data_IF_244374056236
#
_entry.id   IF_244374056236
#
_cell.length_a   1.000
_cell.length_b   1.000
_cell.length_c   1.000
_cell.angle_alpha   90.00
_cell.angle_beta   90.00
_cell.angle_gamma   90.00
#
_symmetry.space_group_name_H-M   'P 1'
#
loop_
_entity.id
_entity.type
_entity.pdbx_description
1 polymer ?
#
# COMPACT_ATOMS: atom_id res chain seq x y z
N UNK A 1 -31.04 5.37 -39.95
CA UNK A 1 -30.79 4.86 -40.55
C UNK A 1 -30.94 3.04 -40.21
N UNK A 2 -29.83 2.66 -38.96
CA UNK A 2 -29.91 1.36 -38.97
C UNK A 2 -31.52 1.17 -38.26
N UNK A 3 -33.04 2.21 -38.16
CA UNK A 3 -34.26 1.58 -37.43
C UNK A 3 -34.77 1.61 -38.84
N UNK A 4 -34.41 1.98 -39.58
CA UNK A 4 -35.06 2.14 -41.71
C UNK A 4 -34.47 0.47 -42.20
N UNK A 5 -33.25 0.23 -41.88
CA UNK A 5 -32.80 -1.49 -42.37
C UNK A 5 -33.62 -2.09 -41.59
N UNK A 6 -33.93 -2.00 -40.24
CA UNK A 6 -34.23 -3.09 -39.69
C UNK A 6 -35.77 -3.08 -39.72
N UNK A 7 -36.48 -2.49 -40.42
CA UNK A 7 -37.94 -2.38 -40.84
C UNK A 7 -38.35 -2.70 -42.42
N UNK A 8 -37.36 -2.55 -42.85
CA UNK A 8 -37.30 -3.25 -44.18
C UNK A 8 -36.54 -4.63 -44.42
N UNK A 9 -35.49 -4.69 -44.24
CA UNK A 9 -35.47 -6.49 -43.69
C UNK A 9 -36.14 -7.30 -42.51
N UNK A 10 -37.10 -6.82 -42.14
CA UNK A 10 -38.22 -8.12 -41.75
C UNK A 10 -39.37 -8.04 -42.58
N UNK A 11 -38.94 -7.69 -43.89
CA UNK A 11 -40.13 -8.20 -45.66
C UNK A 11 -39.37 -9.35 -45.95
N UNK A 12 -38.35 -9.61 -45.28
CA UNK A 12 -37.56 -11.01 -46.12
C UNK A 12 -36.82 -11.74 -45.31
N UNK A 13 -36.59 -12.69 -44.84
CA UNK A 13 -36.08 -13.72 -43.52
C UNK A 13 -34.81 -13.70 -43.98
N UNK A 14 -33.80 -13.95 -45.33
CA UNK A 14 -32.93 -14.06 -45.30
C UNK A 14 -31.94 -12.71 -45.59
N UNK A 15 -32.44 -11.51 -45.34
CA UNK A 15 -31.98 -9.78 -45.05
C UNK A 15 -32.08 -9.85 -43.66
N UNK A 16 -33.32 -10.30 -42.98
CA UNK A 16 -33.15 -10.17 -41.69
C UNK A 16 -32.35 -11.29 -40.54
N UNK A 17 -32.00 -11.84 -41.41
CA UNK A 17 -30.93 -13.23 -40.55
C UNK A 17 -29.46 -12.72 -40.81
N UNK A 18 -28.99 -11.72 -42.32
CA UNK A 18 -27.64 -11.32 -42.51
C UNK A 18 -27.42 -9.73 -41.81
N UNK A 19 -28.85 -8.99 -40.98
CA UNK A 19 -29.14 -8.16 -40.20
C UNK A 19 -28.69 -8.07 -39.19
N UNK A 20 -28.98 -9.25 -38.55
CA UNK A 20 -28.70 -9.83 -37.20
C UNK A 20 -27.22 -10.13 -36.81
N UNK A 21 -26.77 -11.47 -37.94
CA UNK A 21 -25.07 -11.79 -38.21
C UNK A 21 -24.39 -10.36 -37.90
N UNK A 22 -24.26 -9.47 -38.86
CA UNK A 22 -23.91 -8.38 -38.81
C UNK A 22 -23.77 -7.21 -37.63
N UNK A 23 -25.05 -7.65 -37.02
CA UNK A 23 -25.47 -6.67 -35.29
C UNK A 23 -23.94 -7.56 -34.50
N UNK A 24 -24.47 -8.86 -34.24
CA UNK A 24 -23.67 -9.61 -33.55
C UNK A 24 -21.64 -9.61 -34.26
N UNK A 25 -21.72 -9.57 -35.44
CA UNK A 25 -20.00 -9.29 -35.48
C UNK A 25 -19.85 -8.40 -34.81
N UNK A 26 -20.55 -6.81 -34.92
CA UNK A 26 -20.35 -5.60 -34.39
C UNK A 26 -20.02 -5.14 -32.73
N UNK A 27 -21.11 -5.95 -32.44
CA UNK A 27 -20.95 -6.62 -30.87
C UNK A 27 -19.63 -7.62 -30.44
N UNK A 28 -19.34 -8.00 -31.10
CA UNK A 28 -17.93 -9.27 -30.57
C UNK A 28 -17.20 -8.42 -30.75
N UNK A 29 -16.90 -7.97 -32.28
CA UNK A 29 -16.03 -6.76 -32.39
C UNK A 29 -15.52 -5.78 -31.21
N UNK A 30 -16.33 -5.12 -31.07
CA UNK A 30 -16.42 -3.92 -29.67
C UNK A 30 -16.01 -4.38 -28.29
N UNK A 31 -16.06 -5.91 -27.80
CA UNK A 31 -16.06 -6.35 -26.94
C UNK A 31 -14.89 -7.04 -26.77
N UNK A 32 -14.08 -7.51 -28.07
CA UNK A 32 -13.00 -7.90 -28.04
C UNK A 32 -12.08 -7.12 -27.94
N UNK A 33 -12.12 -5.54 -29.02
CA UNK A 33 -11.16 -4.74 -28.60
C UNK A 33 -10.48 -4.08 -27.46
N UNK A 34 -11.94 -4.27 -26.05
CA UNK A 34 -11.74 -4.39 -25.30
C UNK A 34 -10.91 -4.72 -24.57
N UNK A 35 -11.05 -6.75 -24.74
CA UNK A 35 -10.05 -7.31 -23.93
C UNK A 35 -9.04 -7.14 -24.73
N UNK A 36 -8.38 -7.17 -26.03
CA UNK A 36 -7.24 -6.86 -26.46
C UNK A 36 -6.85 -6.00 -25.95
N UNK A 37 -7.14 -4.55 -25.61
CA UNK A 37 -6.30 -3.87 -24.59
C UNK A 37 -5.83 -3.70 -23.36
N UNK A 38 -6.89 -4.76 -22.55
CA UNK A 38 -6.45 -5.08 -21.29
C UNK A 38 -5.73 -6.44 -21.34
N UNK A 39 -5.40 -6.59 -22.57
CA UNK A 39 -4.36 -8.19 -22.97
C UNK A 39 -3.25 -7.12 -23.19
N UNK A 40 -3.00 -5.47 -23.77
CA UNK A 40 -1.76 -4.98 -23.29
C UNK A 40 -1.79 -4.32 -22.46
N UNK A 41 -2.38 -4.28 -21.54
CA UNK A 41 -2.49 -4.02 -20.12
C UNK A 41 -1.30 -4.41 -19.20
N UNK A 42 -2.05 -5.76 -19.30
CA UNK A 42 -1.44 -6.97 -18.85
C UNK A 42 0.12 -7.38 -19.11
N UNK A 43 0.53 -6.97 -20.51
CA UNK A 43 1.59 -7.43 -20.86
C UNK A 43 2.89 -6.15 -20.65
N UNK A 44 2.09 -5.28 -20.75
CA UNK A 44 2.77 -3.75 -20.12
C UNK A 44 3.53 -4.18 -18.29
N UNK A 45 2.19 -4.12 -17.71
CA UNK A 45 2.38 -4.27 -15.74
C UNK A 45 3.48 -5.97 -15.94
N UNK A 46 3.59 -6.74 -16.72
CA UNK A 46 4.24 -8.22 -16.58
C UNK A 46 5.68 -7.63 -17.34
N UNK A 47 6.18 -6.76 -18.24
CA UNK A 47 7.45 -6.23 -18.87
C UNK A 47 7.63 -5.20 -17.90
N UNK A 48 7.01 -4.85 -16.79
CA UNK A 48 7.36 -3.42 -15.99
C UNK A 48 7.78 -4.57 -14.87
N UNK A 49 6.98 -5.24 -14.04
CA UNK A 49 7.39 -6.54 -13.44
C UNK A 49 8.81 -7.43 -13.23
N UNK A 50 9.09 -7.67 -14.86
CA UNK A 50 10.17 -8.54 -15.07
C UNK A 50 11.37 -7.80 -15.22
N UNK A 51 11.76 -6.70 -16.07
CA UNK A 51 12.78 -5.61 -16.06
C UNK A 51 13.17 -5.54 -14.54
N UNK A 52 12.72 -5.71 -13.30
CA UNK A 52 12.73 -5.39 -11.95
C UNK A 52 13.87 -6.85 -11.86
N UNK A 53 13.63 -7.75 -12.32
CA UNK A 53 14.01 -9.34 -12.00
C UNK A 53 15.54 -9.24 -12.53
N UNK A 54 15.48 -8.92 -13.69
CA UNK A 54 16.73 -9.25 -14.58
C UNK A 54 17.61 -8.20 -13.55
N UNK A 55 17.62 -6.52 -13.34
CA UNK A 55 18.30 -5.66 -12.95
C UNK A 55 18.75 -6.10 -11.40
N UNK A 56 17.59 -6.60 -10.77
CA UNK A 56 18.22 -7.33 -9.44
C UNK A 56 19.34 -8.42 -9.54
N UNK A 57 19.41 -9.12 -10.30
CA UNK A 57 20.32 -10.51 -10.90
C UNK A 57 21.94 -9.76 -11.24
N UNK A 58 21.77 -8.89 -11.56
CA UNK A 58 22.76 -7.79 -12.12
C UNK A 58 23.78 -7.28 -11.04
N UNK A 59 23.53 -7.02 -10.50
CA UNK A 59 24.09 -6.72 -9.26
C UNK A 59 24.98 -7.58 -8.33
N UNK A 60 25.14 -8.66 -8.88
CA UNK A 60 26.17 -10.07 -8.47
C UNK A 60 27.02 -10.06 -8.98
N UNK A 61 27.37 -10.08 -10.12
CA UNK A 61 28.95 -10.44 -11.19
C UNK A 61 29.66 -9.18 -11.77
N UNK A 62 30.58 -9.64 -10.85
CA UNK A 62 32.35 -9.82 -11.57
C UNK A 62 32.33 -8.37 -12.20
N UNK A 63 33.55 -7.80 -11.80
CA UNK A 63 34.19 -6.81 -12.76
C UNK A 63 34.64 -6.66 -13.95
N UNK A 64 33.86 -6.58 -14.70
CA UNK A 64 34.64 -6.32 -16.51
C UNK A 64 33.90 -5.51 -17.37
N UNK A 65 33.95 -4.50 -17.64
CA UNK A 65 32.96 -3.62 -18.75
C UNK A 65 33.42 -4.20 -20.14
N UNK A 66 32.02 -4.93 -20.16
CA UNK A 66 32.01 -5.60 -21.64
C UNK A 66 30.78 -4.68 -22.03
N UNK A 67 31.10 -3.93 -23.19
CA UNK A 67 29.95 -3.23 -23.70
C UNK A 67 29.01 -3.94 -24.12
N UNK A 68 27.67 -3.45 -23.84
CA UNK A 68 26.73 -4.13 -24.98
C UNK A 68 25.63 -2.44 -24.78
N UNK A 69 25.94 -2.09 -26.11
CA UNK A 69 25.11 -1.26 -26.97
C UNK A 69 23.66 -0.79 -26.15
N UNK A 70 23.93 0.27 -25.32
CA UNK A 70 22.80 0.39 -24.97
C UNK A 70 21.37 1.15 -26.01
N UNK A 71 20.50 0.27 -26.02
CA UNK A 71 19.23 0.37 -26.91
C UNK A 71 18.26 2.01 -25.63
N UNK A 72 19.37 2.38 -24.80
CA UNK A 72 18.36 4.03 -24.36
C UNK A 72 17.92 4.66 -25.39
N UNK A 73 16.40 4.36 -25.87
CA UNK A 73 15.75 5.44 -26.05
C UNK A 73 16.03 6.55 -25.26
N UNK A 74 16.34 7.53 -25.25
CA UNK A 74 16.00 8.93 -24.28
C UNK A 74 15.05 8.73 -24.08
N UNK A 75 14.65 9.10 -22.47
CA UNK A 75 13.19 9.10 -21.99
C UNK A 75 12.91 10.58 -22.34
N UNK A 76 11.89 10.59 -23.36
CA UNK A 76 10.78 11.55 -23.75
C UNK A 76 11.21 12.31 -22.20
N UNK A 77 10.65 14.05 -22.25
CA UNK A 77 10.16 14.93 -21.60
C UNK A 77 9.28 14.35 -20.47
N UNK A 78 8.98 14.57 -19.39
CA UNK A 78 7.71 13.63 -18.50
C UNK A 78 7.92 12.14 -18.91
N UNK A 79 8.78 11.53 -19.66
CA UNK A 79 8.87 9.95 -19.19
C UNK A 79 8.99 9.24 -17.50
N UNK A 80 7.73 8.73 -17.24
CA UNK A 80 8.11 8.02 -15.63
C UNK A 80 9.60 6.80 -15.84
N UNK A 81 10.34 7.32 -15.19
CA UNK A 81 11.30 6.75 -15.12
C UNK A 81 11.07 5.11 -13.98
N UNK A 82 10.69 5.72 -13.30
CA UNK A 82 9.93 4.35 -12.31
C UNK A 82 9.40 3.44 -12.32
N UNK A 83 9.64 1.93 -12.71
CA UNK A 83 8.60 1.26 -12.50
C UNK A 83 7.70 1.11 -11.60
N UNK A 84 7.82 1.43 -10.61
CA UNK A 84 6.49 1.06 -9.72
C UNK A 84 5.37 2.18 -9.89
N UNK A 85 6.26 3.81 -10.23
CA UNK A 85 4.87 4.87 -10.86
C UNK A 85 4.19 4.10 -12.12
N UNK A 86 5.15 3.37 -13.54
CA UNK A 86 5.32 3.16 -14.01
C UNK A 86 3.54 1.81 -13.99
N UNK A 87 3.89 0.75 -13.27
CA UNK A 87 2.68 -0.30 -13.10
C UNK A 87 1.41 0.57 -12.26
N UNK A 88 1.30 1.63 -11.43
CA UNK A 88 0.59 1.91 -10.99
C UNK A 88 -0.42 3.27 -11.97
N UNK A 89 0.27 3.50 -12.42
CA UNK A 89 -0.28 3.87 -14.03
C UNK A 89 -1.07 2.82 -14.81
N UNK A 90 -0.52 2.18 -14.87
CA UNK A 90 -1.06 0.67 -15.61
C UNK A 90 -2.31 0.31 -14.57
N UNK A 91 -2.16 0.17 -13.26
CA UNK A 91 -3.71 -0.02 -12.60
C UNK A 91 -4.90 0.99 -12.62
N UNK A 92 -4.35 2.21 -13.32
CA UNK A 92 -5.23 3.50 -13.02
C UNK A 92 -5.64 3.50 -14.25
N UNK A 93 -5.32 2.60 -14.95
CA UNK A 93 -5.70 2.89 -16.69
C UNK A 93 -6.86 1.51 -16.13
N UNK A 94 -6.63 0.26 -15.44
CA UNK A 94 -7.22 -0.67 -15.25
C UNK A 94 -8.86 -0.36 -14.99
N UNK A 95 -8.63 0.64 -13.79
CA UNK A 95 -9.63 0.95 -12.84
C UNK A 95 -10.25 1.90 -13.56
N UNK A 96 -9.74 2.56 -14.42
CA UNK A 96 -10.43 3.73 -15.27
C UNK A 96 -11.59 2.99 -16.55
N UNK A 97 -10.38 2.13 -17.05
CA UNK A 97 -11.75 1.27 -17.93
C UNK A 97 -12.61 0.31 -17.61
N UNK A 98 -12.34 -0.41 -16.15
CA UNK A 98 -13.17 -1.13 -15.47
C UNK A 98 -14.60 -0.57 -15.53
N UNK A 99 -14.51 0.95 -14.68
CA UNK A 99 -15.27 1.51 -13.59
C UNK A 99 -16.18 2.72 -15.10
N UNK A 100 -15.56 3.41 -15.88
CA UNK A 100 -15.91 4.37 -16.92
C UNK A 100 -15.73 3.98 -17.89
N UNK A 101 -15.08 3.89 -18.92
CA UNK A 101 -14.62 3.71 -20.26
C UNK A 101 -15.71 2.46 -20.78
N UNK A 102 -15.26 1.57 -20.24
CA UNK A 102 -16.10 -0.24 -20.84
C UNK A 102 -17.10 0.25 -20.79
N UNK A 103 -18.01 0.83 -19.54
CA UNK A 103 -20.06 0.96 -19.52
C UNK A 103 -19.70 2.09 -20.22
N UNK A 104 -18.97 3.36 -20.88
CA UNK A 104 -19.99 4.79 -21.45
C UNK A 104 -19.64 4.11 -22.92
N UNK A 105 -18.78 3.46 -23.28
CA UNK A 105 -18.62 3.17 -24.64
C UNK A 105 -19.90 2.37 -25.09
N UNK A 106 -19.83 1.03 -24.26
CA UNK A 106 -20.95 0.15 -24.55
C UNK A 106 -22.72 0.83 -24.16
N UNK A 107 -22.73 1.63 -23.85
CA UNK A 107 -24.33 2.34 -23.43
C UNK A 107 -24.26 3.51 -24.34
N UNK A 108 -23.48 4.12 -25.14
CA UNK A 108 -23.68 4.64 -26.14
C UNK A 108 -23.30 3.93 -27.84
N UNK A 109 -22.84 3.24 -27.71
CA UNK A 109 -23.17 1.99 -29.13
C UNK A 109 -23.92 0.81 -29.29
N UNK A 110 -24.52 0.53 -28.21
CA UNK A 110 -25.39 -0.65 -27.86
C UNK A 110 -26.41 -0.76 -28.86
N UNK A 111 -27.19 0.84 -28.84
CA UNK A 111 -28.28 0.96 -29.78
C UNK A 111 -28.01 0.26 -31.74
N UNK A 112 -26.89 0.10 -31.95
CA UNK A 112 -26.84 -0.57 -33.07
C UNK A 112 -27.01 -2.09 -33.14
N UNK A 113 -26.67 -3.16 -32.43
CA UNK A 113 -26.26 -3.94 -32.42
C UNK A 113 -27.65 -4.78 -31.25
N UNK A 114 -28.35 -3.60 -30.64
CA UNK A 114 -29.15 -4.43 -29.42
C UNK A 114 -30.71 -4.10 -30.61
N UNK A 115 -31.39 -5.56 -30.19
CA UNK A 115 -32.61 -5.26 -31.01
C UNK A 115 -34.10 -5.61 -29.73
N UNK A 116 -34.86 -4.88 -30.06
CA UNK A 116 -36.05 -5.00 -29.01
C UNK A 116 -36.24 -6.45 -28.07
N UNK A 117 -35.67 -6.51 -27.31
CA UNK A 117 -35.97 -7.57 -25.80
C UNK A 117 -34.92 -8.21 -25.65
N UNK A 118 -34.88 -8.58 -24.14
CA UNK A 118 -34.19 -9.32 -23.38
C UNK A 118 -33.03 -9.15 -22.82
N UNK A 119 -32.64 -8.87 -21.25
CA UNK A 119 -31.96 -9.44 -20.47
C UNK A 119 -30.36 -10.13 -20.71
N UNK A 120 -29.93 -10.42 -21.91
CA UNK A 120 -28.56 -10.24 -21.53
C UNK A 120 -27.59 -9.35 -21.88
N UNK A 121 -28.23 -7.74 -21.48
CA UNK A 121 -27.56 -6.94 -21.57
C UNK A 121 -26.33 -6.59 -20.39
N UNK A 122 -26.60 -7.27 -19.55
CA UNK A 122 -25.75 -7.44 -18.61
C UNK A 122 -24.54 -8.24 -18.56
N UNK A 123 -25.05 -9.39 -19.17
CA UNK A 123 -23.59 -10.71 -19.19
C UNK A 123 -22.20 -10.26 -19.71
N UNK A 124 -22.31 -9.51 -21.31
CA UNK A 124 -21.09 -8.98 -21.54
C UNK A 124 -20.67 -7.95 -20.82
N UNK A 125 -21.47 -7.37 -20.18
CA UNK A 125 -20.40 -5.90 -19.52
C UNK A 125 -20.02 -6.57 -18.23
N UNK A 126 -20.91 -7.46 -17.80
CA UNK A 126 -20.05 -7.86 -16.39
C UNK A 126 -19.23 -9.11 -16.79
N UNK A 127 -19.26 -9.70 -17.65
CA UNK A 127 -17.45 -10.11 -17.83
C UNK A 127 -16.67 -9.82 -18.37
N UNK A 128 -16.93 -8.61 -19.33
CA UNK A 128 -15.51 -7.47 -19.40
C UNK A 128 -15.56 -6.75 -17.98
N UNK A 129 -15.96 -6.52 -17.16
CA UNK A 129 -15.92 -6.47 -15.88
C UNK A 129 -14.91 -7.01 -15.32
N UNK A 130 -15.61 -8.22 -15.17
CA UNK A 130 -14.79 -9.45 -14.03
C UNK A 130 -13.80 -9.54 -15.06
N UNK A 131 -13.22 -10.01 -16.01
CA UNK A 131 -11.91 -9.29 -17.25
C UNK A 131 -10.71 -8.73 -16.27
N UNK A 132 -11.22 -7.26 -16.39
CA UNK A 132 -10.52 -6.05 -16.18
C UNK A 132 -10.59 -6.32 -14.49
N UNK A 133 -11.30 -6.70 -13.72
CA UNK A 133 -11.09 -6.88 -12.29
C UNK A 133 -10.29 -7.89 -12.00
N UNK A 134 -10.09 -9.07 -12.66
CA UNK A 134 -8.84 -10.17 -12.23
C UNK A 134 -7.71 -9.66 -12.91
N UNK A 135 -7.55 -8.83 -13.83
CA UNK A 135 -6.17 -7.96 -14.60
C UNK A 135 -5.79 -6.88 -13.32
N UNK A 136 -6.82 -6.57 -12.81
CA UNK A 136 -6.14 -5.51 -11.06
C UNK A 136 -5.55 -5.81 -10.45
N UNK A 137 -6.42 -6.88 -10.04
CA UNK A 137 -5.82 -8.17 -8.88
C UNK A 137 -4.41 -8.56 -9.38
N UNK A 138 -4.12 -9.15 -10.39
CA UNK A 138 -2.79 -9.66 -10.66
C UNK A 138 -1.80 -8.28 -10.61
N UNK A 139 -2.10 -7.23 -11.48
CA UNK A 139 -1.38 -6.29 -11.40
C UNK A 139 -1.12 -5.55 -10.11
N UNK A 140 -1.81 -5.41 -9.47
CA UNK A 140 -1.82 -5.28 -7.81
C UNK A 140 -1.13 -6.20 -7.10
N UNK A 141 -0.98 -7.42 -7.28
CA UNK A 141 -0.26 -8.53 -6.50
C UNK A 141 1.25 -7.87 -6.80
N UNK A 142 1.64 -7.70 -8.11
CA UNK A 142 2.77 -7.35 -8.81
C UNK A 142 3.47 -6.23 -7.98
N UNK A 143 2.62 -5.34 -7.70
CA UNK A 143 2.60 -4.34 -7.02
C UNK A 143 2.92 -4.29 -5.61
N UNK A 144 2.39 -4.75 -4.90
CA UNK A 144 2.30 -4.72 -3.53
C UNK A 144 3.33 -6.40 -2.99
N UNK A 145 3.54 -7.13 -4.01
CA UNK A 145 4.88 -7.65 -4.03
C UNK A 145 5.92 -7.49 -4.15
N UNK A 146 6.53 -6.30 -4.78
CA UNK A 146 7.43 -5.62 -4.92
C UNK A 146 7.85 -4.26 -3.87
N UNK A 147 6.49 -3.92 -3.20
CA UNK A 147 6.64 -2.87 -2.04
C UNK A 147 7.34 -4.21 -0.40
N UNK A 148 6.18 -5.12 -0.70
CA UNK A 148 6.59 -6.06 0.56
C UNK A 148 8.17 -6.65 0.50
N UNK A 149 9.12 -6.45 -0.12
CA UNK A 149 10.42 -6.31 -0.45
C UNK A 149 10.99 -5.74 0.15
N UNK A 150 10.51 -4.30 0.03
CA UNK A 150 11.25 -3.04 0.60
C UNK A 150 10.94 -2.95 1.84
N UNK A 151 9.66 -3.20 2.55
CA UNK A 151 8.84 -3.55 3.55
C UNK A 151 9.38 -4.55 4.59
N UNK A 152 10.42 -5.56 3.89
CA UNK A 152 10.77 -6.76 4.53
C UNK A 152 12.59 -6.27 4.82
N UNK A 153 12.96 -5.58 4.10
CA UNK A 153 14.35 -4.92 4.04
C UNK A 153 14.20 -3.93 5.25
N UNK A 154 13.24 -2.92 5.26
CA UNK A 154 13.16 -2.65 6.51
C UNK A 154 13.05 -2.72 8.18
N UNK A 155 12.00 -3.78 7.45
CA UNK A 155 11.61 -4.44 9.06
C UNK A 155 12.92 -5.31 9.18
N UNK A 156 13.55 -5.89 8.35
CA UNK A 156 15.48 -6.66 9.03
C UNK A 156 16.24 -5.19 9.54
N UNK A 157 15.92 -4.19 9.00
CA UNK A 157 16.70 -3.29 9.76
C UNK A 157 16.29 -2.75 11.02
N UNK A 158 14.75 -2.73 11.37
CA UNK A 158 14.11 -2.37 12.13
C UNK A 158 14.75 -3.48 13.32
N UNK A 159 14.61 -4.88 13.10
CA UNK A 159 14.91 -5.43 14.42
C UNK A 159 15.39 -6.04 14.55
N UNK A 160 16.97 -6.11 13.25
CA UNK A 160 18.34 -6.84 13.49
C UNK A 160 19.01 -6.02 13.79
N UNK A 161 19.07 -4.48 12.94
CA UNK A 161 20.43 -3.54 12.37
C UNK A 161 20.46 -2.73 13.63
N UNK A 162 19.48 -2.45 13.69
CA UNK A 162 19.55 -1.81 14.98
C UNK A 162 19.95 -0.64 15.69
N UNK A 163 20.65 -1.95 16.10
CA UNK A 163 22.17 -1.57 17.37
C UNK A 163 20.90 -2.23 18.49
N UNK A 164 20.31 -2.61 18.73
CA UNK A 164 19.50 -3.22 19.89
C UNK A 164 20.12 -4.67 20.41
N UNK A 165 20.72 -5.11 21.40
CA UNK A 165 21.24 -6.49 22.03
C UNK A 165 19.78 -6.86 22.55
N UNK A 166 18.78 -7.66 22.43
CA UNK A 166 17.52 -7.94 22.97
C UNK A 166 17.66 -9.06 23.75
N UNK A 167 19.04 -9.65 24.37
CA UNK A 167 19.45 -10.30 25.29
C UNK A 167 19.91 -9.38 26.36
N UNK A 168 19.67 -7.97 26.23
CA UNK A 168 20.53 -7.20 27.45
C UNK A 168 19.92 -5.80 26.87
N UNK A 169 18.57 -5.69 26.40
CA UNK A 169 17.92 -4.36 26.31
C UNK A 169 17.69 -3.16 27.00
N UNK A 170 17.95 -2.30 26.15
CA UNK A 170 18.32 -0.52 27.59
C UNK A 170 16.50 -0.86 28.15
N UNK A 171 16.21 -0.01 28.78
CA UNK A 171 15.14 0.39 29.51
C UNK A 171 13.97 1.05 28.82
N UNK A 172 13.08 0.70 28.73
CA UNK A 172 12.29 1.53 27.53
C UNK A 172 11.45 2.57 28.05
N UNK A 173 12.23 3.31 27.20
CA UNK A 173 11.93 4.82 27.34
C UNK A 173 11.04 5.89 26.00
N UNK A 174 10.76 4.66 25.08
CA UNK A 174 9.20 5.16 23.66
C UNK A 174 9.75 4.09 22.55
N UNK A 175 9.34 4.76 21.39
CA UNK A 175 9.38 3.81 20.19
C UNK A 175 10.51 4.59 19.77
N UNK A 176 11.31 3.86 19.37
CA UNK A 176 12.85 4.08 18.45
C UNK A 176 12.41 4.39 17.28
N UNK A 177 13.31 5.34 16.97
CA UNK A 177 13.60 5.70 15.61
C UNK A 177 13.55 4.71 14.86
N UNK A 178 14.79 3.96 14.77
CA UNK A 178 14.05 2.66 13.65
C UNK A 178 12.84 2.27 13.49
N UNK A 179 11.57 2.44 14.12
CA UNK A 179 10.62 1.86 13.97
C UNK A 179 9.30 3.30 13.13
N UNK A 180 10.03 4.45 13.73
CA UNK A 180 9.10 5.44 12.67
C UNK A 180 9.90 5.54 11.10
N UNK A 181 11.34 5.14 11.27
CA UNK A 181 12.09 5.15 9.46
C UNK A 181 11.32 3.44 8.42
N UNK A 182 10.73 2.68 9.71
CA UNK A 182 9.88 1.65 9.18
C UNK A 182 8.66 2.20 8.76
N UNK A 183 8.13 2.51 9.24
CA UNK A 183 6.72 3.50 9.04
C UNK A 183 6.60 4.21 8.01
N UNK A 184 8.02 5.24 8.05
CA UNK A 184 8.07 6.06 6.61
C UNK A 184 8.00 5.45 5.16
N UNK A 185 8.48 3.83 5.55
CA UNK A 185 8.39 2.96 3.96
C UNK A 185 6.91 2.78 3.42
N UNK A 186 5.99 2.53 4.71
CA UNK A 186 4.34 2.70 4.25
C UNK A 186 4.06 3.54 4.09
N UNK A 187 4.40 4.85 4.88
CA UNK A 187 3.97 6.53 4.06
C UNK A 187 4.61 6.89 3.02
N UNK A 188 5.56 6.28 2.57
CA UNK A 188 5.57 6.69 1.10
C UNK A 188 5.16 5.73 -0.26
N UNK A 189 4.79 4.83 0.07
CA UNK A 189 4.05 4.04 -0.61
C UNK A 189 2.53 4.55 -0.51
N UNK A 190 2.28 4.60 0.85
CA UNK A 190 0.47 5.69 0.74
C UNK A 190 0.64 6.95 0.05
N UNK A 191 1.37 7.85 -0.02
CA UNK A 191 1.87 8.39 -0.78
C UNK A 191 1.86 8.44 -2.20
N UNK A 192 2.50 7.63 -2.77
CA UNK A 192 2.71 7.00 -4.02
C UNK A 192 1.19 6.60 -4.88
N UNK A 193 0.89 5.29 -4.16
CA UNK A 193 -0.73 5.47 -4.20
C UNK A 193 -1.57 6.33 -4.27
N UNK A 194 -2.02 7.35 -3.52
CA UNK A 194 -2.81 8.14 -3.06
C UNK A 194 -2.39 8.94 -4.25
N UNK A 195 -1.35 9.22 -4.65
CA UNK A 195 -1.40 10.63 -6.30
C UNK A 195 -1.75 9.28 -7.66
N UNK A 196 -1.28 8.08 -7.34
CA UNK A 196 -1.58 7.51 -8.73
C UNK A 196 -2.62 6.76 -8.98
N UNK A 197 -3.63 6.19 -8.21
CA UNK A 197 -4.25 5.34 -7.79
C UNK A 197 -5.13 4.59 -6.75
N UNK A 198 -5.46 6.18 -6.05
CA UNK A 198 -6.45 6.50 -4.97
C UNK A 198 -7.40 5.32 -4.76
N UNK A 199 -8.76 4.75 -5.76
CA UNK A 199 -9.39 4.21 -5.49
C UNK A 199 -8.81 2.44 -4.81
N UNK A 200 -7.53 2.27 -4.95
CA UNK A 200 -6.52 1.04 -4.33
C UNK A 200 -6.16 1.26 -3.47
N UNK A 201 -6.18 2.47 -2.44
CA UNK A 201 -4.58 2.83 -1.58
C UNK A 201 -5.50 1.90 -0.36
N UNK A 202 -6.71 1.80 0.20
CA UNK A 202 -7.06 0.83 1.27
C UNK A 202 -7.00 -0.59 1.04
N UNK A 203 -7.09 -0.86 -0.40
CA UNK A 203 -7.17 -2.38 -0.35
C UNK A 203 -5.31 -2.74 -0.30
N UNK A 204 -4.37 -1.86 -0.83
CA UNK A 204 -3.25 -1.87 -1.14
C UNK A 204 -2.38 -1.57 0.02
N UNK A 205 -2.77 -1.22 0.92
CA UNK A 205 -2.40 -1.07 2.29
C UNK A 205 -2.41 -1.91 3.14
N UNK A 206 -3.71 -2.29 3.17
CA UNK A 206 -4.40 -3.58 3.84
C UNK A 206 -3.87 -5.02 3.97
N UNK A 207 -2.81 -5.11 2.38
CA UNK A 207 -2.12 -6.40 2.05
C UNK A 207 -0.72 -6.01 2.32
N UNK A 208 -0.54 -4.48 2.57
CA UNK A 208 1.03 -4.49 3.12
C UNK A 208 0.93 -4.70 4.36
N UNK A 209 -0.04 -4.17 5.10
CA UNK A 209 0.12 -4.18 6.76
C UNK A 209 -0.13 -5.60 7.00
N UNK A 210 -0.51 -6.60 6.40
CA UNK A 210 -0.44 -8.12 6.65
C UNK A 210 0.35 -8.46 6.53
N UNK A 211 1.38 -8.48 4.94
CA UNK A 211 2.53 -8.52 4.55
C UNK A 211 3.91 -7.99 6.00
N UNK A 212 3.41 -6.73 6.51
CA UNK A 212 4.25 -6.49 7.33
C UNK A 212 4.66 -7.59 8.39
N UNK A 213 3.42 -7.93 9.11
CA UNK A 213 3.38 -8.37 10.61
C UNK A 213 3.41 -9.77 10.23
N UNK A 214 3.41 -10.75 8.95
CA UNK A 214 3.87 -12.39 8.39
C UNK A 214 5.44 -12.03 8.57
N UNK A 215 6.17 -10.82 8.22
CA UNK A 215 7.08 -10.45 7.98
C UNK A 215 8.02 -10.99 9.51
N UNK A 216 7.72 -9.53 10.70
CA UNK A 216 7.74 -9.73 11.80
C UNK A 216 7.94 -11.36 12.02
N UNK A 217 6.64 -12.10 12.13
CA UNK A 217 6.67 -13.01 12.26
C UNK A 217 7.70 -14.15 11.44
N UNK A 218 7.98 -14.32 10.48
CA UNK A 218 9.07 -14.72 9.69
C UNK A 218 10.51 -14.69 10.33
N UNK A 219 11.31 -13.12 10.49
CA UNK A 219 12.30 -12.65 10.63
C UNK A 219 12.72 -13.22 12.23
N UNK A 220 11.31 -13.34 12.94
CA UNK A 220 11.60 -13.91 14.37
C UNK A 220 12.09 -15.24 14.51
N UNK A 221 11.26 -15.67 13.62
CA UNK A 221 11.25 -17.58 13.13
C UNK A 221 13.09 -17.80 12.99
N UNK A 222 13.35 -16.92 11.90
CA UNK A 222 14.50 -16.69 11.23
C UNK A 222 15.89 -16.75 12.16
N UNK A 223 15.46 -16.01 12.76
CA UNK A 223 16.58 -15.65 13.29
C UNK A 223 16.74 -16.09 15.31
N UNK A 224 15.50 -16.62 15.46
CA UNK A 224 14.91 -17.42 16.92
C UNK A 224 16.57 -17.75 17.66
N UNK A 225 17.24 -18.71 16.94
CA UNK A 225 18.41 -18.90 17.08
C UNK A 225 19.87 -18.24 17.50
N UNK A 226 19.44 -17.19 16.41
CA UNK A 226 21.03 -15.97 16.07
C UNK A 226 20.97 -15.01 16.35
N UNK A 227 20.48 -13.97 16.19
CA UNK A 227 20.53 -12.75 16.66
C UNK A 227 19.48 -12.42 17.49
N UNK A 228 18.13 -13.59 17.87
CA UNK A 228 17.40 -13.52 19.04
C UNK A 228 17.34 -14.51 19.76
N UNK A 229 18.31 -15.30 19.83
CA UNK A 229 18.68 -16.36 20.31
C UNK A 229 18.95 -16.12 22.09
N UNK A 230 18.86 -14.42 22.73
CA UNK A 230 18.54 -14.49 24.07
C UNK A 230 17.32 -12.91 23.88
N UNK A 231 16.33 -13.00 24.67
CA UNK A 231 15.51 -11.98 24.64
C UNK A 231 15.09 -11.80 26.17
N UNK A 232 15.52 -10.52 26.65
CA UNK A 232 15.05 -10.15 27.86
C UNK A 232 13.62 -9.39 27.91
N UNK A 233 13.18 -9.45 29.03
CA UNK A 233 11.98 -8.61 29.39
C UNK A 233 12.08 -6.92 28.78
N UNK A 234 12.77 -6.53 28.76
CA UNK A 234 13.43 -5.40 28.37
C UNK A 234 12.91 -5.17 27.11
N UNK A 235 13.37 -6.16 26.63
CA UNK A 235 13.32 -6.47 24.84
C UNK A 235 11.86 -6.77 24.23
N UNK A 236 11.22 -7.85 25.36
CA UNK A 236 9.28 -8.16 25.06
C UNK A 236 9.16 -6.78 25.55
N UNK A 237 9.30 -5.59 26.29
CA UNK A 237 8.21 -4.63 26.30
C UNK A 237 8.69 -3.73 25.51
N UNK A 238 9.80 -3.43 24.81
CA UNK A 238 10.05 -2.64 23.81
C UNK A 238 9.17 -2.68 22.85
N UNK A 239 9.43 -4.51 22.35
CA UNK A 239 8.44 -4.89 20.70
C UNK A 239 6.99 -4.72 21.09
N UNK A 240 6.62 -4.94 22.30
CA UNK A 240 5.11 -5.04 22.64
C UNK A 240 4.68 -3.00 22.51
N UNK A 241 5.62 -1.98 23.11
CA UNK A 241 5.12 -0.73 22.85
C UNK A 241 5.29 -0.50 21.23
N UNK A 242 6.08 -1.00 20.78
CA UNK A 242 6.21 -0.42 19.29
C UNK A 242 5.28 -1.31 18.20
N UNK A 243 5.10 -2.71 18.51
CA UNK A 243 4.05 -3.25 18.05
C UNK A 243 2.40 -2.72 18.21
N UNK A 244 2.28 -2.00 19.47
CA UNK A 244 1.02 -1.51 19.70
C UNK A 244 1.04 -0.02 19.42
N UNK A 245 2.50 0.47 19.26
CA UNK A 245 2.29 1.94 18.25
C UNK A 245 1.83 1.69 16.66
N UNK A 246 2.79 0.81 16.16
CA UNK A 246 2.06 -0.14 14.53
C UNK A 246 1.25 -0.37 14.41
N UNK A 247 0.02 -1.03 15.10
CA UNK A 247 -1.26 -1.39 15.47
C UNK A 247 -2.05 -0.31 15.73
N UNK A 248 -1.62 0.45 16.85
CA UNK A 248 -3.10 2.55 16.62
C UNK A 248 -2.90 3.20 15.28
N UNK A 249 -1.67 3.41 14.74
CA UNK A 249 -1.58 4.22 13.61
C UNK A 249 -2.26 3.35 12.27
N UNK A 250 -1.73 2.04 12.33
CA UNK A 250 -2.24 1.60 10.96
C UNK A 250 -3.66 0.73 11.09
N UNK A 251 -4.35 0.99 12.08
CA UNK A 251 -5.70 0.41 12.57
C UNK A 251 -6.55 0.30 11.72
N UNK A 252 -6.47 1.32 10.21
CA UNK A 252 -7.77 1.50 9.39
C UNK A 252 -6.93 0.24 8.18
N UNK A 253 -5.95 -0.02 8.80
CA UNK A 253 -6.12 -0.59 6.97
C UNK A 253 -5.61 -2.54 7.86
N UNK A 254 -5.41 -2.54 8.95
CA UNK A 254 -5.58 -3.97 9.64
C UNK A 254 -6.78 -4.75 9.62
N UNK A 255 -6.73 -5.71 8.32
CA UNK A 255 -7.27 -7.13 8.45
C UNK A 255 -7.20 -7.87 9.46
N UNK A 256 -8.17 -9.01 9.48
CA UNK A 256 -8.67 -9.96 9.99
C UNK A 256 -7.00 -10.61 10.30
N UNK A 257 -6.70 -10.74 9.23
CA UNK A 257 -5.35 -12.16 9.24
C UNK A 257 -4.10 -11.21 9.75
N UNK A 258 -4.36 -10.27 9.53
CA UNK A 258 -3.27 -9.11 10.05
C UNK A 258 -3.69 -8.96 12.02
N UNK A 259 -4.18 -9.15 12.41
CA UNK A 259 -4.79 -9.32 13.64
C UNK A 259 -4.16 -10.43 14.22
N UNK A 260 -4.83 -11.66 13.33
CA UNK A 260 -4.71 -12.94 14.13
C UNK A 260 -3.06 -13.19 13.72
N UNK A 261 -2.27 -13.14 12.91
CA UNK A 261 -0.87 -12.83 12.72
C UNK A 261 -0.23 -11.96 13.90
N UNK A 262 -0.33 -10.55 14.55
CA UNK A 262 -0.02 -10.13 15.37
C UNK A 262 0.11 -10.87 16.68
N UNK A 263 -1.15 -11.45 16.47
CA UNK A 263 -1.52 -12.19 18.58
C UNK A 263 -1.19 -13.65 18.44
N UNK A 264 -0.42 -13.89 16.94
CA UNK A 264 0.43 -15.06 17.24
C UNK A 264 2.15 -14.64 17.20
N UNK A 265 2.55 -13.38 16.68
CA UNK A 265 3.66 -12.85 17.29
C UNK A 265 3.90 -12.55 18.48
N UNK A 266 2.99 -11.62 19.16
CA UNK A 266 2.95 -11.34 20.37
C UNK A 266 2.79 -12.41 21.31
N UNK A 267 2.13 -13.68 21.26
CA UNK A 267 2.82 -15.31 21.21
C UNK A 267 4.06 -15.65 21.90
N UNK A 268 4.19 -15.41 20.55
CA UNK A 268 5.89 -16.51 20.26
C UNK A 268 6.95 -15.66 21.11
N UNK A 269 6.44 -14.15 20.89
CA UNK A 269 7.30 -12.96 21.65
C UNK A 269 7.61 -13.40 23.38
N UNK A 270 6.49 -13.67 23.86
CA UNK A 270 6.33 -13.62 25.38
C UNK A 270 6.53 -15.33 25.73
N UNK A 271 6.50 -16.19 24.72
CA UNK A 271 7.08 -17.59 25.15
C UNK A 271 8.94 -17.30 25.10
N UNK A 272 9.17 -16.54 24.00
CA UNK A 272 10.62 -16.11 24.40
C UNK A 272 11.63 -15.66 25.37
N UNK A 273 10.76 -14.51 25.74
CA UNK A 273 11.14 -13.85 26.79
C UNK A 273 11.26 -14.37 27.69
N UNK A 274 10.10 -15.54 28.26
CA UNK A 274 10.00 -16.59 29.40
C UNK A 274 10.85 -17.40 29.38
N UNK A 275 11.33 -18.18 28.15
CA UNK A 275 12.20 -19.12 28.27
C UNK A 275 13.71 -18.41 28.69
N UNK A 276 14.12 -17.78 27.82
CA UNK A 276 15.00 -16.58 27.95
C UNK A 276 15.27 -16.27 30.52
N UNK A 277 14.31 -16.16 30.37
CA UNK A 277 14.21 -15.76 32.03
C UNK A 277 14.31 -17.28 32.86
N UNK A 278 14.52 -18.33 32.60
CA UNK A 278 14.28 -19.88 33.24
C UNK A 278 16.07 -20.42 32.61
N UNK A 279 16.28 -20.13 31.79
CA UNK A 279 17.95 -20.32 31.25
C UNK A 279 19.18 -19.50 31.90
N UNK A 280 18.36 -18.59 32.09
CA UNK A 280 19.88 -17.73 33.18
C UNK A 280 19.73 -18.18 34.70
N UNK A 281 18.64 -18.60 35.45
CA UNK A 281 18.29 -19.00 36.56
C UNK A 281 19.33 -20.97 36.44
N UNK A 282 18.82 -21.43 35.47
CA UNK A 282 19.57 -23.15 35.49
C UNK A 282 21.24 -22.98 35.28
N UNK A 283 21.54 -21.61 34.52
CA UNK A 283 23.30 -21.74 35.04
C UNK A 283 23.86 -20.71 35.71
N UNK A 284 23.38 -21.48 37.09
CA UNK A 284 24.41 -20.21 38.45
C UNK A 284 26.11 -20.52 38.04
N UNK A 285 26.24 -18.96 37.05
CA UNK A 285 27.24 -18.85 37.15
C UNK A 285 28.52 -18.71 38.36
N UNK A 286 29.34 -19.33 38.48
CA UNK A 286 30.07 -19.83 39.35
C UNK A 286 30.51 -18.63 39.90
N UNK A 287 30.02 -18.09 41.40
CA UNK A 287 30.54 -16.94 41.82
C UNK A 287 31.80 -17.63 42.72
N UNK A 288 33.06 -16.79 42.05
CA UNK A 288 34.10 -16.88 42.73
C UNK A 288 33.92 -16.25 44.57
N UNK A 289 34.06 -16.60 45.28
CA UNK A 289 33.87 -16.34 46.73
C UNK A 289 34.35 -14.74 46.91
N UNK A 290 33.44 -14.60 47.71
CA UNK A 290 33.92 -12.66 48.14
C UNK A 290 34.47 -13.48 48.86
N UNK A 291 35.40 -12.83 49.48
CA UNK A 291 36.72 -12.58 50.54
C UNK A 291 36.10 -11.32 51.11
N UNK A 292 35.04 -11.33 52.45
CA UNK A 292 34.64 -11.19 53.83
C UNK A 292 35.98 -9.59 53.74
N UNK A 293 34.54 -8.59 53.53
CA UNK A 293 35.83 -7.25 54.20
C UNK A 293 34.58 -6.11 54.20
N UNK A 294 33.87 -5.67 55.15
CA UNK A 294 33.35 -3.58 54.86
C UNK A 294 31.98 -3.62 54.50
N UNK A 295 31.23 -3.60 55.75
CA UNK A 295 29.99 -3.09 56.05
C UNK A 295 29.85 -1.54 54.96
N UNK A 296 28.85 -0.86 54.92
CA UNK A 296 27.77 0.11 54.46
C UNK A 296 28.48 0.21 52.85
N UNK A 297 27.09 -0.56 52.57
CA UNK A 297 26.66 -0.08 51.37
C UNK A 297 24.78 0.07 50.88
N UNK A 298 23.86 0.56 51.56
CA UNK A 298 22.98 0.28 51.44
C UNK A 298 22.53 0.34 49.96
N UNK A 299 22.44 -0.42 48.54
CA UNK A 299 21.84 -0.03 47.89
C UNK A 299 21.30 -1.44 47.08
N UNK A 300 20.25 -1.22 46.78
CA UNK A 300 19.23 -1.69 45.82
C UNK A 300 19.20 -3.38 45.63
N UNK A 301 19.27 -4.00 46.39
CA UNK A 301 19.20 -5.59 46.43
C UNK A 301 17.54 -6.18 46.09
N UNK A 302 16.71 -5.04 45.46
CA UNK A 302 15.70 -5.66 44.54
C UNK A 302 15.66 -5.94 43.37
N UNK A 303 16.39 -6.20 42.64
CA UNK A 303 16.17 -6.67 41.19
C UNK A 303 17.03 -8.09 40.83
N UNK A 304 18.00 -8.60 41.74
CA UNK A 304 18.11 -10.03 41.89
C UNK A 304 17.32 -11.23 41.96
N UNK A 305 16.66 -11.85 41.17
CA UNK A 305 15.53 -13.07 41.57
C UNK A 305 14.47 -13.16 41.12
N UNK A 306 13.44 -11.87 40.59
CA UNK A 306 12.18 -12.00 40.43
C UNK A 306 11.73 -12.94 38.96
N UNK A 307 11.68 -14.39 39.45
CA UNK A 307 10.82 -14.95 38.07
C UNK A 307 9.76 -14.42 37.91
N UNK A 308 10.21 -13.75 36.80
CA UNK A 308 8.55 -12.77 35.97
C UNK A 308 7.71 -13.79 35.16
N UNK A 309 7.04 -13.92 36.24
CA UNK A 309 5.86 -14.53 35.09
C UNK A 309 5.21 -14.08 33.72
N UNK A 310 4.53 -14.92 32.86
CA UNK A 310 4.54 -13.95 31.92
C UNK A 310 3.25 -13.04 32.05
N UNK A 311 2.10 -13.39 32.82
CA UNK A 311 1.61 -12.08 32.95
C UNK A 311 2.06 -11.06 33.92
N UNK A 312 3.12 -11.27 34.72
CA UNK A 312 3.72 -9.84 35.00
C UNK A 312 4.59 -9.06 33.93
N UNK A 313 4.82 -10.17 32.94
CA UNK A 313 5.42 -9.62 31.78
C UNK A 313 4.24 -8.81 30.88
N UNK A 314 3.25 -9.25 30.65
CA UNK A 314 1.94 -8.75 29.64
C UNK A 314 1.41 -7.16 30.94
N UNK A 315 1.69 -7.36 32.01
CA UNK A 315 1.25 -6.41 33.03
C UNK A 315 2.41 -5.29 32.64
N UNK A 316 3.66 -5.42 33.05
CA UNK A 316 4.65 -4.96 32.78
C UNK A 316 4.81 -4.07 31.33
N UNK A 317 4.68 -4.01 30.34
CA UNK A 317 4.14 -4.27 28.83
C UNK A 317 3.23 -2.96 28.59
N UNK A 318 1.86 -3.10 29.15
CA UNK A 318 0.73 -2.67 29.10
C UNK A 318 1.49 -1.85 30.31
N UNK A 319 1.75 -1.55 30.93
CA UNK A 319 2.42 -0.25 31.78
C UNK A 319 3.18 0.44 31.33
N UNK A 320 3.92 0.04 30.42
CA UNK A 320 4.58 0.81 29.82
C UNK A 320 3.70 2.02 28.38
N UNK A 321 3.00 0.72 27.49
CA UNK A 321 2.17 1.35 26.46
C UNK A 321 1.19 2.22 26.94
N UNK A 322 0.74 2.08 28.54
CA UNK A 322 -0.15 3.45 29.09
C UNK A 322 0.18 4.59 29.53
N UNK A 323 1.78 4.42 29.56
CA UNK A 323 2.43 5.64 30.12
C UNK A 323 3.36 6.35 28.55
N UNK A 324 3.83 5.69 28.12
CA UNK A 324 4.60 6.31 26.51
C UNK A 324 3.89 6.16 25.26
N UNK A 325 2.49 5.69 25.21
CA UNK A 325 2.46 5.81 23.79
C UNK A 325 1.86 6.89 23.23
N UNK A 326 0.92 7.23 24.19
CA UNK A 326 0.22 8.54 23.91
C UNK A 326 1.53 9.70 23.83
N UNK A 327 2.38 10.22 24.36
CA UNK A 327 3.23 11.10 24.03
C UNK A 327 4.10 10.90 22.76
N UNK A 328 4.46 9.08 22.81
CA UNK A 328 4.90 8.85 21.31
C UNK A 328 3.90 9.21 20.04
N UNK A 329 2.90 9.08 19.77
CA UNK A 329 1.61 9.40 18.71
C UNK A 329 2.24 10.94 18.27
N UNK A 330 2.05 11.38 19.82
CA UNK A 330 1.96 12.93 19.77
C UNK A 330 3.49 13.19 18.80
N UNK A 331 4.11 13.12 19.22
CA UNK A 331 5.20 12.89 18.77
C UNK A 331 5.55 12.77 17.40
N UNK A 332 5.12 11.81 16.95
CA UNK A 332 5.01 11.61 15.55
C UNK A 332 4.49 11.63 14.72
N UNK A 333 3.38 12.25 15.30
CA UNK A 333 2.03 12.75 14.65
C UNK A 333 1.90 13.05 13.27
N UNK A 334 2.96 13.93 12.97
CA UNK A 334 3.36 14.45 11.66
C UNK A 334 3.92 13.90 10.58
N UNK A 335 4.71 12.36 11.20
CA UNK A 335 5.07 11.22 10.13
C UNK A 335 3.90 10.39 9.92
N UNK A 336 2.48 10.40 10.65
CA UNK A 336 1.65 9.23 10.73
C UNK A 336 0.01 10.24 10.08
N UNK A 337 0.28 11.06 10.10
CA UNK A 337 -0.71 11.78 9.69
C UNK A 337 -1.57 11.56 8.70
N UNK A 338 -0.89 10.71 7.03
CA UNK A 338 -1.59 10.07 6.26
C UNK A 338 -2.88 9.11 6.49
N UNK A 339 -2.06 8.14 7.83
CA UNK A 339 -3.17 7.35 8.23
C UNK A 339 -4.14 7.36 9.28
N UNK A 340 -4.40 8.60 9.58
CA UNK A 340 -5.10 9.41 10.71
C UNK A 340 -5.86 10.24 10.46
N UNK A 341 -5.80 11.11 9.31
CA UNK A 341 -6.56 11.92 8.32
C UNK A 341 -8.02 11.56 8.39
N UNK A 342 -8.61 10.36 8.89
CA UNK A 342 -9.81 10.27 8.97
C UNK A 342 -10.76 10.98 9.71
N UNK A 343 -10.38 11.43 10.94
CA UNK A 343 -10.71 12.65 12.05
C UNK A 343 -10.88 14.11 11.20
N UNK A 344 -12.33 14.56 11.14
CA UNK A 344 -12.54 15.76 10.79
C UNK A 344 -11.91 16.76 11.17
N UNK A 345 -11.44 17.70 9.88
CA UNK A 345 -10.50 19.23 9.68
C UNK A 345 -11.08 19.84 10.65
N UNK A 346 -11.73 20.12 11.55
CA UNK A 346 -11.80 20.77 12.12
C UNK A 346 -11.38 20.87 13.44
N UNK A 347 -10.32 20.62 13.91
CA UNK A 347 -9.16 20.33 15.36
C UNK A 347 -7.67 20.81 14.96
N UNK A 348 -7.49 21.48 14.18
CA UNK A 348 -6.19 21.75 13.67
C UNK A 348 -5.86 23.21 13.82
N UNK A 349 -4.80 23.74 14.66
CA UNK A 349 -4.21 25.18 14.41
C UNK A 349 -3.96 25.32 13.09
N UNK A 350 -4.29 27.11 13.02
CA UNK A 350 -4.24 27.86 12.04
C UNK A 350 -2.80 27.86 11.54
N UNK A 351 -1.64 27.20 11.87
CA UNK A 351 -0.45 27.17 11.30
C UNK A 351 -0.23 25.84 10.79
N UNK A 352 -0.88 25.33 10.68
CA UNK A 352 -0.77 23.57 10.33
C UNK A 352 -1.80 23.91 9.04
N UNK A 353 -3.06 24.58 8.99
CA UNK A 353 -3.71 24.72 7.61
C UNK A 353 -3.10 25.70 6.60
N UNK A 354 -2.39 26.44 7.32
CA UNK A 354 -1.41 27.52 5.89
C UNK A 354 -0.32 26.54 5.02
N UNK A 355 0.42 25.59 5.84
CA UNK A 355 1.13 24.84 5.33
C UNK A 355 0.73 23.82 4.23
N UNK A 356 -0.12 23.07 4.57
CA UNK A 356 -1.06 22.39 3.44
C UNK A 356 -2.09 23.31 3.02
N UNK A 357 -2.33 24.49 2.49
CA UNK A 357 -2.90 25.22 1.82
C UNK A 357 -1.73 25.55 0.60
N UNK A 358 -0.41 26.24 1.12
CA UNK A 358 0.55 26.14 -0.15
C UNK A 358 1.12 25.08 -0.79
N UNK A 359 0.58 23.99 -0.28
CA UNK A 359 0.85 22.70 -1.13
C UNK A 359 0.10 22.59 -2.32
N UNK A 360 -1.50 22.89 -1.94
CA UNK A 360 -2.64 22.87 -2.88
C UNK A 360 -2.66 24.03 -4.09
N UNK A 361 -1.69 23.91 -4.72
CA UNK A 361 -1.51 25.01 -5.76
C UNK A 361 -2.88 24.44 -6.59
N UNK A 362 -3.58 25.56 -6.61
CA UNK A 362 -4.96 25.53 -7.88
C UNK A 362 -4.91 24.67 -8.81
N UNK A 363 -5.40 23.20 -8.50
CA UNK A 363 -6.18 22.34 -9.08
C UNK A 363 -7.44 22.66 -9.39
N UNK A 364 -8.34 23.49 -9.17
CA UNK A 364 -9.50 23.70 -9.77
C UNK A 364 -9.68 23.98 -11.54
N UNK A 365 -10.19 23.09 -12.17
CA UNK A 365 -10.50 23.10 -13.48
C UNK A 365 -11.52 23.22 -13.76
N UNK A 366 -12.25 24.58 -14.52
CA UNK A 366 -13.50 25.19 -14.15
C UNK A 366 -14.46 24.08 -15.28
N UNK A 367 -15.37 23.41 -14.57
CA UNK A 367 -16.37 22.67 -15.59
C UNK A 367 -18.00 22.96 -14.54
N UNK A 368 -18.98 23.66 -14.73
CA UNK A 368 -20.15 23.53 -14.89
C UNK A 368 -20.59 23.89 -13.78
N UNK A 369 -20.72 25.13 -13.85
CA UNK A 369 -22.40 25.46 -13.80
C UNK A 369 -23.32 26.55 -13.70
N UNK A 370 -23.75 27.06 -14.95
CA UNK A 370 -24.70 28.25 -14.94
C UNK A 370 -25.85 28.13 -16.12
N UNK A 371 -27.12 27.66 -15.92
CA UNK A 371 -28.43 28.16 -17.19
C UNK A 371 -29.25 28.62 -16.16
N UNK A 372 -29.35 29.27 -16.22
CA UNK A 372 -30.53 30.42 -16.16
C UNK A 372 -30.89 31.89 -15.96
N UNK A 373 -31.79 32.29 -17.01
CA UNK A 373 -32.19 33.29 -17.22
C UNK A 373 -31.73 34.67 -18.02
N UNK A 374 -32.34 35.06 -18.99
CA UNK A 374 -33.15 35.96 -19.81
C UNK A 374 -32.48 37.50 -20.27
N UNK A 375 -32.05 37.30 -21.68
CA UNK A 375 -32.27 38.25 -22.72
C UNK A 375 -31.50 39.61 -22.30
N UNK A 376 -30.98 40.64 -23.63
CA UNK A 376 -30.72 40.35 -24.95
C UNK A 376 -29.41 41.30 -25.38
N UNK A 377 -28.67 41.80 -26.57
CA UNK A 377 -28.34 43.11 -26.91
C UNK A 377 -27.31 42.41 -27.16
N UNK A 378 -26.41 43.03 -28.55
CA UNK A 378 -25.13 43.51 -29.12
C UNK A 378 -24.10 43.35 -29.65
N UNK A 379 -24.28 43.05 -31.07
CA UNK A 379 -23.57 42.90 -31.71
C UNK A 379 -22.03 43.89 -31.47
N UNK A 380 -20.71 43.90 -32.17
CA UNK A 380 -20.87 44.89 -33.39
C UNK A 380 -19.57 43.87 -34.14
N UNK A 381 -19.80 43.61 -35.61
CA UNK A 381 -18.74 43.39 -36.79
C UNK A 381 -18.28 45.02 -37.01
N UNK A 382 -16.98 44.56 -37.68
CA UNK A 382 -16.05 45.76 -38.70
C UNK A 382 -15.58 46.71 -38.51
N UNK A 383 -14.65 46.73 -38.36
CA UNK A 383 -13.59 47.86 -39.36
C UNK A 383 -12.59 47.86 -39.23
N UNK A 384 -11.67 47.81 -40.18
CA UNK A 384 -10.03 48.08 -40.56
C UNK A 384 -9.66 49.32 -40.55
N UNK A 385 -8.75 49.93 -39.96
CA UNK A 385 -7.70 50.81 -40.20
C UNK A 385 -6.38 51.01 -40.27
N UNK A 386 -5.69 50.82 -41.30
CA UNK A 386 -4.68 51.34 -41.59
C UNK A 386 -3.57 52.41 -41.22
N UNK A 387 -2.16 52.21 -40.94
CA UNK A 387 -1.43 53.74 -41.50
C UNK A 387 -0.36 52.67 -41.47
N UNK A 388 0.52 52.87 -42.74
CA UNK A 388 1.22 53.99 -43.13
C UNK A 388 2.52 54.16 -42.56
#
# INVERSE_FOLDING_TARGET
>A
MIQSLRSEATKTEDTFAQLQEIQESVRLAFLNCLLDFAGHLERSGGDLAQNRSSKGNLHLQNGYPHELQENYSDPVPGSVVDPHQQLLMVLSNIGYCKDELSRELYYKYRHIWLSRGRDEEDSDMQDLVMSFSGLEEKALEQYTFAKASLIRTAATNYLLDSGVQWGGAPAVKGVRDAAVELLHTLVAVHAEVFAACKPLLDKTLGVLVEGLIDTFLSLFHENKTKDLRSFDPNGFCQLMLELEYFETILNPHFTSDARESLKSLQGVLLEKATESVTETIETPSHHRRPTRGSEDALSDDRQQGMTVSPDDLIALAQQYSSELLQAELERTRINTACFVESIALDSVPESARAAYASFRGSMDSPSRNFRGNSQPVGSPGFSRQRRR
#
